data_IF_247429590972
#
_entry.id   IF_247429590972
#
_cell.length_a   1.000
_cell.length_b   1.000
_cell.length_c   1.000
_cell.angle_alpha   90.00
_cell.angle_beta   90.00
_cell.angle_gamma   90.00
#
_symmetry.space_group_name_H-M   'P 1'
#
loop_
_entity.id
_entity.type
_entity.pdbx_description
1 polymer ?
#
# COMPACT_ATOMS: atom_id res chain seq x y z
N UNK A 1 36.78 68.25 45.67
CA UNK A 1 37.69 68.83 44.22
C UNK A 1 38.04 66.81 44.07
N UNK A 2 37.07 66.54 42.94
CA UNK A 2 36.92 65.27 42.87
C UNK A 2 38.32 64.41 41.89
N UNK A 3 38.27 63.29 41.90
CA UNK A 3 38.67 62.48 41.40
C UNK A 3 38.74 60.91 41.42
N UNK A 4 37.72 60.50 39.86
CA UNK A 4 37.24 59.71 39.61
C UNK A 4 38.26 58.58 39.06
N UNK A 5 37.87 57.35 40.16
CA UNK A 5 39.33 56.14 39.90
C UNK A 5 38.09 55.37 38.52
N UNK A 6 38.34 54.96 37.19
CA UNK A 6 37.81 53.98 36.13
C UNK A 6 38.90 53.08 36.90
N UNK A 7 38.15 51.87 36.88
CA UNK A 7 38.76 50.54 37.09
C UNK A 7 37.83 49.73 35.65
N UNK A 8 38.79 49.52 34.48
CA UNK A 8 38.18 48.83 33.61
C UNK A 8 38.03 47.09 33.81
N UNK A 9 37.11 46.63 34.05
CA UNK A 9 36.74 44.87 33.71
C UNK A 9 36.75 44.91 32.00
N UNK A 10 38.37 43.86 31.67
CA UNK A 10 37.99 43.73 30.18
C UNK A 10 37.80 42.06 30.37
N UNK A 11 36.23 41.50 30.17
CA UNK A 11 35.84 40.71 29.98
C UNK A 11 36.22 39.64 28.81
N UNK A 12 36.85 39.27 28.70
CA UNK A 12 37.80 38.14 27.38
C UNK A 12 36.38 37.57 27.07
N UNK A 13 35.33 37.50 26.24
CA UNK A 13 34.86 36.53 24.70
C UNK A 13 35.64 36.10 24.55
N UNK A 14 35.47 34.50 24.98
CA UNK A 14 35.86 33.16 24.05
C UNK A 14 34.79 32.90 23.26
N UNK A 15 35.40 33.03 21.68
CA UNK A 15 34.40 32.72 20.64
C UNK A 15 35.04 31.00 20.56
N UNK A 16 33.87 30.24 20.92
CA UNK A 16 33.79 28.65 20.67
C UNK A 16 33.69 28.61 19.25
N UNK A 17 34.35 28.69 18.25
CA UNK A 17 34.83 27.96 16.69
C UNK A 17 33.90 26.67 17.24
N UNK A 18 32.80 26.30 17.18
CA UNK A 18 32.25 24.83 16.56
C UNK A 18 32.78 24.65 15.55
N UNK A 19 33.47 23.67 15.41
CA UNK A 19 33.79 22.71 14.20
C UNK A 19 32.55 21.72 13.84
N UNK A 20 31.51 22.51 12.78
CA UNK A 20 30.19 21.54 12.20
C UNK A 20 31.45 20.67 11.28
N UNK A 21 31.45 19.37 11.64
CA UNK A 21 32.19 18.76 10.91
C UNK A 21 31.40 18.18 9.61
N UNK A 22 31.21 18.18 8.31
CA UNK A 22 29.70 17.78 7.37
C UNK A 22 30.56 16.63 7.34
N UNK A 23 29.56 15.42 7.83
CA UNK A 23 29.46 14.14 7.42
C UNK A 23 29.52 14.16 5.64
N UNK A 24 30.30 13.58 4.87
CA UNK A 24 30.10 13.53 3.96
C UNK A 24 28.34 12.46 3.66
N UNK A 25 28.24 13.53 2.68
CA UNK A 25 26.64 12.70 2.24
C UNK A 25 27.12 11.17 1.11
N UNK A 26 26.72 10.22 1.84
CA UNK A 26 26.94 9.37 1.58
C UNK A 26 25.95 9.38 0.18
N UNK A 27 26.40 8.51 -0.72
CA UNK A 27 26.15 8.81 -2.61
C UNK A 27 24.54 8.18 -2.35
N UNK A 28 23.62 8.55 -2.68
CA UNK A 28 22.43 7.94 -2.17
C UNK A 28 22.39 6.84 -3.16
N UNK A 29 22.28 5.53 -2.33
CA UNK A 29 22.15 4.39 -3.05
C UNK A 29 21.23 3.86 -4.15
N UNK A 30 21.82 4.03 -5.20
CA UNK A 30 20.92 4.37 -6.70
C UNK A 30 19.93 3.05 -6.46
N UNK A 31 18.69 2.96 -6.57
CA UNK A 31 17.35 2.04 -6.34
C UNK A 31 18.13 1.13 -7.38
N UNK A 32 17.69 -0.19 -6.49
CA UNK A 32 17.90 -1.52 -7.02
C UNK A 32 17.27 -1.49 -8.98
N UNK A 33 17.92 -1.95 -9.68
CA UNK A 33 17.11 -1.77 -11.29
C UNK A 33 16.32 -2.96 -11.14
N UNK A 34 14.71 -2.71 -11.79
CA UNK A 34 13.75 -4.16 -11.86
C UNK A 34 14.05 -5.00 -12.80
N UNK A 35 13.71 -6.01 -12.49
CA UNK A 35 13.84 -6.76 -13.73
C UNK A 35 12.82 -7.44 -14.50
N UNK A 36 11.90 -7.14 -13.71
CA UNK A 36 10.60 -7.02 -14.79
C UNK A 36 9.53 -6.07 -14.63
N UNK A 37 9.41 -5.38 -16.11
CA UNK A 37 8.05 -4.30 -15.97
C UNK A 37 7.68 -4.91 -17.49
N UNK A 38 5.74 -4.47 -17.17
CA UNK A 38 4.75 -4.36 -18.63
C UNK A 38 4.37 -3.41 -18.73
N UNK A 39 3.81 -2.82 -20.03
CA UNK A 39 3.16 -2.05 -20.16
C UNK A 39 1.80 -2.82 -20.14
N UNK A 40 0.70 -2.53 -19.01
CA UNK A 40 -0.73 -3.05 -18.37
C UNK A 40 -1.64 -2.10 -19.42
N UNK A 41 -2.16 -1.57 -19.38
CA UNK A 41 -2.96 -0.64 -20.08
C UNK A 41 -2.28 0.61 -20.61
N UNK A 42 -2.99 0.93 -22.37
CA UNK A 42 -2.87 1.90 -22.91
C UNK A 42 -4.38 2.78 -23.28
N UNK A 43 -4.37 4.15 -23.26
CA UNK A 43 -5.06 4.50 -24.09
C UNK A 43 -4.70 5.31 -25.49
N UNK A 44 -5.36 4.79 -26.66
CA UNK A 44 -4.94 5.58 -27.86
C UNK A 44 -5.65 6.15 -28.28
N UNK A 45 -7.16 6.92 -27.72
CA UNK A 45 -7.55 7.62 -28.44
C UNK A 45 -8.29 8.33 -27.40
N UNK A 46 -7.99 9.34 -26.28
CA UNK A 46 -7.94 9.69 -25.28
C UNK A 46 -8.29 11.04 -25.53
N UNK A 47 -9.91 11.31 -25.14
CA UNK A 47 -10.69 12.63 -25.45
C UNK A 47 -11.56 12.94 -24.32
N UNK A 48 -12.43 12.45 -23.53
CA UNK A 48 -12.91 12.71 -22.20
C UNK A 48 -12.25 12.22 -21.05
N UNK A 49 -11.03 11.34 -20.79
CA UNK A 49 -10.28 10.66 -20.03
C UNK A 49 -9.23 11.78 -19.10
N UNK A 50 -8.10 11.32 -18.83
CA UNK A 50 -7.82 11.65 -17.62
C UNK A 50 -6.64 13.13 -19.04
N UNK A 51 -6.42 13.95 -18.21
CA UNK A 51 -5.79 15.10 -18.03
C UNK A 51 -4.22 15.85 -18.25
N UNK A 52 -3.48 15.77 -19.16
CA UNK A 52 -1.68 15.93 -18.45
C UNK A 52 -1.62 17.73 -17.93
N UNK A 53 -0.17 18.17 -17.27
CA UNK A 53 -0.32 19.33 -16.93
C UNK A 53 -0.75 20.14 -17.67
N UNK A 54 -0.41 20.04 -19.29
CA UNK A 54 -0.98 21.23 -19.97
C UNK A 54 -2.13 21.38 -19.95
N UNK A 55 -2.98 20.51 -19.89
CA UNK A 55 -4.27 20.43 -19.98
C UNK A 55 -5.01 20.18 -21.72
N UNK A 56 -4.00 19.07 -22.04
CA UNK A 56 -3.95 18.43 -22.94
C UNK A 56 -4.68 17.02 -22.87
N UNK A 57 -5.46 16.45 -23.42
CA UNK A 57 -5.95 14.76 -23.64
C UNK A 57 -4.84 14.04 -24.28
N UNK A 58 -3.83 14.05 -23.97
CA UNK A 58 -2.96 13.26 -24.84
C UNK A 58 -3.26 11.96 -24.72
N UNK A 59 -3.17 10.94 -25.79
CA UNK A 59 -2.95 9.23 -25.34
C UNK A 59 -2.06 8.95 -24.57
N UNK A 60 -1.75 8.32 -23.35
CA UNK A 60 -1.44 7.22 -22.97
C UNK A 60 -1.24 6.02 -22.44
N UNK A 61 0.20 5.72 -21.95
CA UNK A 61 0.00 4.10 -21.35
C UNK A 61 0.37 4.32 -20.06
N UNK A 62 0.64 3.05 -19.38
CA UNK A 62 0.44 2.68 -17.81
C UNK A 62 2.06 1.62 -18.17
N UNK A 63 2.68 1.45 -17.23
CA UNK A 63 3.83 0.10 -16.79
C UNK A 63 3.60 0.18 -15.31
N UNK A 64 3.56 -1.39 -15.24
CA UNK A 64 3.40 -2.10 -13.90
C UNK A 64 4.85 -2.40 -13.66
N UNK A 65 5.41 -2.38 -12.12
CA UNK A 65 6.43 -3.25 -11.84
C UNK A 65 6.09 -3.98 -11.23
N UNK A 66 5.84 -5.61 -12.25
CA UNK A 66 6.19 -7.13 -11.94
C UNK A 66 6.82 -7.81 -11.15
N UNK A 67 8.21 -6.96 -11.06
CA UNK A 67 9.62 -7.99 -10.40
C UNK A 67 9.38 -7.89 -8.90
N UNK A 68 8.55 -8.02 -8.20
CA UNK A 68 8.36 -8.54 -6.80
C UNK A 68 8.88 -7.22 -5.80
N UNK A 69 9.91 -6.24 -6.66
CA UNK A 69 10.75 -5.71 -5.35
C UNK A 69 10.55 -4.39 -6.29
N UNK A 70 10.68 -2.94 -5.12
CA UNK A 70 11.10 -2.05 -5.61
C UNK A 70 12.12 -1.48 -6.17
N UNK A 71 11.70 -0.66 -6.95
CA UNK A 71 13.53 -0.51 -7.88
C UNK A 71 13.26 0.94 -9.37
N UNK A 72 13.96 1.01 -9.75
CA UNK A 72 14.06 2.02 -10.97
C UNK A 72 13.63 1.77 -12.28
N UNK A 73 13.01 2.67 -13.09
CA UNK A 73 12.85 2.12 -14.21
C UNK A 73 14.26 2.98 -15.44
N UNK A 74 15.04 3.20 -15.01
CA UNK A 74 15.75 4.12 -15.50
C UNK A 74 16.56 3.34 -16.67
N UNK A 75 16.75 3.62 -17.70
CA UNK A 75 17.36 2.97 -18.98
C UNK A 75 16.42 1.56 -19.83
N UNK A 76 15.23 1.63 -18.99
CA UNK A 76 14.00 1.03 -19.94
C UNK A 76 13.69 1.68 -21.40
N UNK A 77 13.47 1.09 -22.48
CA UNK A 77 12.79 1.85 -23.68
C UNK A 77 11.14 1.33 -24.03
N UNK A 78 10.80 2.83 -24.55
CA UNK A 78 9.40 2.35 -25.54
C UNK A 78 9.35 2.60 -26.66
N UNK A 79 9.20 2.14 -27.37
CA UNK A 79 8.55 2.35 -28.73
C UNK A 79 7.37 1.90 -29.68
N UNK A 80 7.22 2.47 -30.31
CA UNK A 80 6.04 2.44 -31.47
C UNK A 80 6.51 1.89 -32.82
N UNK A 81 7.72 1.47 -33.16
CA UNK A 81 8.58 1.09 -34.03
C UNK A 81 8.98 0.16 -33.79
N UNK A 82 8.84 -0.93 -34.34
CA UNK A 82 9.63 -2.68 -34.20
C UNK A 82 11.13 -2.55 -34.71
N UNK A 83 11.52 -1.48 -35.69
CA UNK A 83 12.91 -1.33 -36.44
C UNK A 83 13.67 -0.61 -35.31
N UNK A 84 13.17 0.01 -34.33
CA UNK A 84 13.91 1.28 -33.68
C UNK A 84 13.43 0.65 -31.87
N UNK A 85 13.81 -0.14 -31.75
CA UNK A 85 13.39 -0.46 -30.12
C UNK A 85 14.40 0.25 -28.91
N UNK A 86 14.87 1.43 -29.65
CA UNK A 86 15.47 2.05 -28.60
C UNK A 86 14.88 3.63 -28.46
N UNK A 87 14.08 3.61 -29.15
CA UNK A 87 12.83 4.48 -29.85
C UNK A 87 13.10 6.31 -28.71
N UNK A 88 12.56 5.67 -27.41
CA UNK A 88 12.16 6.97 -26.28
C UNK A 88 12.95 6.08 -25.02
N UNK A 89 14.05 6.44 -24.30
CA UNK A 89 14.65 5.76 -23.40
C UNK A 89 14.10 6.71 -21.92
N UNK A 90 13.44 5.84 -21.12
CA UNK A 90 13.32 6.03 -19.51
C UNK A 90 13.65 6.67 -18.88
N UNK A 91 13.83 8.20 -18.15
CA UNK A 91 14.71 8.27 -16.95
C UNK A 91 14.48 7.73 -15.49
N UNK A 92 15.25 8.00 -14.93
CA UNK A 92 15.01 7.24 -13.25
C UNK A 92 13.83 7.83 -12.97
N UNK A 93 13.17 6.50 -12.81
CA UNK A 93 12.05 6.54 -12.13
C UNK A 93 11.83 5.76 -10.94
N UNK A 94 11.90 6.29 -9.63
CA UNK A 94 11.26 5.13 -8.31
C UNK A 94 10.16 4.31 -8.97
N UNK A 95 9.99 3.18 -8.58
CA UNK A 95 8.98 2.62 -8.82
C UNK A 95 8.83 1.72 -7.44
N UNK A 96 7.28 1.85 -6.71
CA UNK A 96 6.99 0.73 -5.71
C UNK A 96 6.70 -0.53 -5.99
N UNK A 97 7.18 -1.70 -5.50
CA UNK A 97 6.71 -2.84 -5.89
C UNK A 97 5.20 -3.32 -6.19
N UNK A 98 4.70 -3.86 -6.96
CA UNK A 98 3.96 -3.92 -7.91
C UNK A 98 3.17 -2.47 -8.00
N UNK A 99 4.03 -1.33 -8.10
CA UNK A 99 3.63 -0.12 -8.48
C UNK A 99 3.27 -0.02 -9.69
N UNK A 100 2.67 1.41 -10.10
CA UNK A 100 2.24 1.29 -11.54
C UNK A 100 2.89 2.84 -11.81
N UNK A 101 3.43 3.23 -12.94
CA UNK A 101 3.27 4.55 -14.05
C UNK A 101 2.94 4.64 -14.73
N UNK A 102 2.41 6.27 -14.85
CA UNK A 102 1.65 6.64 -16.19
C UNK A 102 2.47 7.68 -16.90
N UNK A 103 2.27 7.40 -18.72
CA UNK A 103 3.60 7.56 -19.41
C UNK A 103 2.58 8.81 -20.79
N UNK A 104 2.58 9.73 -20.86
CA UNK A 104 1.34 10.77 -22.15
C UNK A 104 2.66 10.52 -23.62
N UNK A 105 1.78 9.43 -24.31
CA UNK A 105 2.58 9.11 -25.39
C UNK A 105 1.86 11.12 -26.72
N UNK A 106 2.44 11.90 -25.98
CA UNK A 106 2.25 12.98 -27.15
C UNK A 106 3.36 13.73 -27.42
N UNK A 107 4.41 13.20 -27.65
CA UNK A 107 5.24 13.38 -28.49
C UNK A 107 5.89 15.00 -28.13
N UNK A 108 5.83 15.36 -26.93
CA UNK A 108 6.55 16.54 -25.92
C UNK A 108 8.03 16.10 -25.56
N UNK A 109 8.32 14.74 -25.20
CA UNK A 109 9.67 14.12 -25.21
C UNK A 109 9.95 14.88 -23.64
N UNK A 110 9.49 14.74 -22.96
CA UNK A 110 9.32 15.54 -21.46
C UNK A 110 9.92 14.36 -20.49
N UNK A 111 11.27 14.54 -19.91
CA UNK A 111 12.16 13.41 -19.32
C UNK A 111 12.02 13.71 -17.78
N UNK A 112 11.75 14.91 -17.12
CA UNK A 112 11.85 15.03 -16.07
C UNK A 112 10.51 14.21 -14.93
N UNK A 113 11.40 13.46 -14.47
CA UNK A 113 10.73 12.42 -13.46
C UNK A 113 9.88 13.37 -12.01
N UNK A 114 10.12 14.46 -12.19
CA UNK A 114 9.55 14.84 -10.83
C UNK A 114 8.58 15.76 -11.16
N UNK A 115 7.81 15.89 -12.77
CA UNK A 115 6.66 15.60 -13.43
C UNK A 115 6.18 14.80 -13.61
N UNK A 116 4.95 15.29 -14.64
CA UNK A 116 4.59 13.77 -15.72
C UNK A 116 5.29 14.08 -17.25
N UNK A 117 5.41 12.61 -17.34
CA UNK A 117 5.93 11.79 -18.36
C UNK A 117 5.51 11.86 -19.82
N UNK A 118 6.03 12.48 -20.75
CA UNK A 118 5.77 12.75 -22.31
C UNK A 118 6.81 11.71 -23.00
N UNK A 119 6.64 10.87 -23.56
CA UNK A 119 6.78 10.15 -24.18
C UNK A 119 6.78 10.09 -25.70
N UNK A 120 8.24 10.26 -26.65
CA UNK A 120 8.03 10.45 -28.20
C UNK A 120 7.74 9.17 -29.07
N UNK A 121 6.35 8.87 -28.08
CA UNK A 121 6.16 7.61 -28.80
C UNK A 121 4.67 7.94 -29.45
N UNK A 122 3.85 7.14 -30.24
CA UNK A 122 2.47 7.50 -30.90
C UNK A 122 1.77 6.39 -30.75
N UNK A 123 0.72 6.12 -29.62
CA UNK A 123 0.12 5.05 -30.12
C UNK A 123 -0.67 4.96 -31.12
N UNK A 124 -1.12 4.27 -31.81
CA UNK A 124 -2.27 4.27 -32.89
C UNK A 124 -3.26 3.54 -32.68
N UNK A 125 -4.50 4.72 -33.12
CA UNK A 125 -5.79 4.00 -32.83
C UNK A 125 -6.50 3.77 -33.70
N UNK A 126 -6.15 3.03 -35.18
CA UNK A 126 -6.40 1.95 -36.18
C UNK A 126 -5.69 0.83 -35.84
N UNK A 127 -6.15 -0.34 -36.54
CA UNK A 127 -5.50 -1.32 -36.11
C UNK A 127 -4.15 -1.59 -36.71
N UNK A 128 -3.91 -2.85 -36.37
CA UNK A 128 -2.19 -3.45 -36.84
C UNK A 128 -1.24 -2.25 -36.33
N UNK A 129 -1.58 -1.39 -34.90
CA UNK A 129 -0.76 -1.06 -34.31
C UNK A 129 0.67 -1.86 -33.96
N UNK A 130 1.56 -1.17 -33.27
CA UNK A 130 2.64 -1.31 -32.50
C UNK A 130 3.00 -0.91 -31.18
N UNK A 131 3.24 -1.45 -30.37
CA UNK A 131 3.72 -0.83 -28.76
C UNK A 131 4.55 -1.61 -28.35
N UNK A 132 5.60 -1.18 -27.67
CA UNK A 132 6.68 -1.88 -26.77
C UNK A 132 7.57 -1.65 -25.77
N UNK A 133 7.46 -2.17 -24.71
CA UNK A 133 8.48 -1.71 -23.73
C UNK A 133 9.60 -2.89 -23.85
N UNK A 134 10.59 -2.38 -23.96
CA UNK A 134 11.94 -2.60 -24.21
C UNK A 134 12.83 -2.85 -22.54
N UNK A 135 13.87 -3.71 -22.46
CA UNK A 135 14.49 -3.42 -21.09
C UNK A 135 16.03 -3.00 -21.42
N UNK A 136 16.40 -2.77 -20.35
CA UNK A 136 17.79 -1.73 -20.66
C UNK A 136 18.99 -2.25 -21.59
N UNK A 137 19.16 -3.57 -22.03
CA UNK A 137 19.51 -3.75 -22.89
C UNK A 137 19.45 -3.46 -24.34
N UNK A 138 18.70 -2.60 -24.40
CA UNK A 138 18.15 -2.73 -26.21
C UNK A 138 17.18 -3.51 -26.58
N UNK A 139 17.37 -4.76 -26.51
CA UNK A 139 16.87 -5.93 -27.36
C UNK A 139 15.79 -6.60 -27.00
N UNK A 140 16.06 -6.73 -25.46
CA UNK A 140 14.92 -7.62 -25.04
C UNK A 140 13.55 -7.11 -24.55
N UNK A 141 12.58 -7.48 -25.59
CA UNK A 141 11.05 -6.82 -25.43
C UNK A 141 10.58 -7.72 -24.24
N UNK A 142 9.77 -6.66 -23.33
CA UNK A 142 9.52 -7.20 -22.19
C UNK A 142 7.69 -7.21 -22.34
N UNK A 143 7.22 -6.18 -23.28
CA UNK A 143 5.89 -6.53 -23.23
C UNK A 143 5.87 -5.75 -25.14
N UNK A 144 4.92 -6.57 -25.40
CA UNK A 144 4.61 -5.84 -27.12
C UNK A 144 3.47 -6.03 -27.07
N UNK A 145 2.61 -5.13 -27.31
CA UNK A 145 1.54 -5.35 -28.62
C UNK A 145 1.36 -5.31 -29.97
N UNK A 146 1.20 -6.04 -30.89
CA UNK A 146 1.74 -5.91 -32.13
C UNK A 146 0.02 -6.46 -32.48
N UNK A 147 -0.33 -5.58 -33.73
CA UNK A 147 -1.59 -6.42 -34.65
C UNK A 147 -2.37 -6.18 -33.88
N UNK A 148 -2.53 -5.11 -33.04
CA UNK A 148 -3.86 -4.48 -31.59
C UNK A 148 -4.94 -4.13 -32.19
N UNK A 149 -6.24 -4.49 -32.24
CA UNK A 149 -7.72 -4.24 -32.75
C UNK A 149 -7.65 -2.29 -32.61
N UNK A 150 -8.36 -1.74 -33.50
CA UNK A 150 -9.00 -0.47 -33.53
C UNK A 150 -9.09 -0.10 -32.37
N UNK A 151 -8.87 0.87 -31.66
CA UNK A 151 -9.18 1.48 -30.57
C UNK A 151 -10.59 3.02 -30.68
N UNK A 152 -10.92 2.57 -29.33
CA UNK A 152 -12.25 3.42 -29.34
C UNK A 152 -11.99 4.71 -28.33
N UNK A 153 -12.83 5.43 -28.54
CA UNK A 153 -12.81 6.78 -27.66
C UNK A 153 -13.11 6.46 -26.21
N UNK A 154 -12.03 6.94 -25.05
CA UNK A 154 -12.17 6.95 -23.66
C UNK A 154 -12.42 5.10 -23.08
N UNK A 155 -11.77 4.09 -24.05
CA UNK A 155 -11.54 3.18 -23.86
C UNK A 155 -10.36 2.69 -23.78
N UNK A 156 -9.49 2.25 -22.89
CA UNK A 156 -7.98 1.57 -22.89
C UNK A 156 -8.10 0.06 -23.60
N UNK A 157 -6.89 -0.15 -23.22
CA UNK A 157 -6.65 -1.81 -23.91
C UNK A 157 -5.28 -2.25 -23.49
N UNK A 158 -5.28 -3.38 -22.83
CA UNK A 158 -4.01 -3.63 -22.36
C UNK A 158 -4.23 -5.34 -21.94
N UNK A 159 -3.28 -5.53 -20.68
CA UNK A 159 -2.70 -7.11 -20.30
C UNK A 159 -4.37 -6.86 -19.05
N UNK A 160 -4.69 -7.65 -19.26
CA UNK A 160 -5.65 -8.45 -17.37
C UNK A 160 -5.50 -9.03 -17.33
N UNK A 161 -5.97 -10.19 -16.57
CA UNK A 161 -6.23 -10.97 -16.40
C UNK A 161 -7.30 -12.06 -16.81
N UNK A 162 -6.81 -13.26 -16.72
CA UNK A 162 -8.55 -13.94 -17.49
C UNK A 162 -9.35 -15.15 -15.97
N UNK A 163 -8.18 -14.83 -15.13
CA UNK A 163 -9.25 -15.57 -13.79
C UNK A 163 -8.59 -14.66 -12.81
N UNK A 164 -9.40 -14.23 -12.10
CA UNK A 164 -8.87 -13.99 -10.64
C UNK A 164 -8.78 -15.19 -9.49
N UNK A 165 -8.27 -15.68 -8.98
CA UNK A 165 -8.24 -16.45 -7.87
C UNK A 165 -8.37 -15.69 -6.62
N UNK A 166 -9.36 -15.87 -5.79
CA UNK A 166 -9.66 -15.31 -4.33
C UNK A 166 -8.31 -16.02 -3.73
N UNK A 167 -7.93 -15.11 -2.86
CA UNK A 167 -6.92 -15.58 -1.58
C UNK A 167 -7.43 -15.21 -0.57
N UNK A 168 -7.12 -15.82 0.49
CA UNK A 168 -7.05 -15.61 1.53
C UNK A 168 -6.18 -15.97 2.57
N UNK A 169 -5.37 -14.69 3.10
CA UNK A 169 -4.22 -15.01 4.31
C UNK A 169 -4.68 -14.91 5.53
N UNK A 170 -5.48 -14.34 5.77
CA UNK A 170 -6.03 -14.39 7.52
C UNK A 170 -7.70 -14.73 7.18
N UNK A 171 -8.02 -15.77 8.19
CA UNK A 171 -9.32 -16.25 8.32
C UNK A 171 -9.79 -15.60 9.98
N UNK A 172 -11.40 -15.18 10.08
CA UNK A 172 -11.45 -15.19 11.39
C UNK A 172 -11.37 -16.55 12.14
N UNK A 173 -10.56 -16.41 13.53
CA UNK A 173 -10.00 -17.31 14.61
C UNK A 173 -9.19 -17.84 13.62
N UNK A 174 -7.87 -16.90 12.98
CA UNK A 174 -6.55 -17.03 12.74
C UNK A 174 -5.65 -16.89 14.05
N UNK A 175 -4.36 -17.75 14.16
CA UNK A 175 -3.66 -17.68 15.39
C UNK A 175 -3.04 -16.02 15.80
N UNK A 176 -3.08 -15.52 16.46
CA UNK A 176 -2.51 -14.39 16.85
C UNK A 176 -1.34 -14.71 17.64
N UNK A 177 -0.88 -13.40 18.44
CA UNK A 177 -0.09 -13.26 19.80
C UNK A 177 -1.07 -11.88 20.46
N UNK A 178 -0.96 -11.58 21.49
CA UNK A 178 -1.75 -10.49 21.96
C UNK A 178 -1.06 -10.20 22.98
N UNK A 179 -1.00 -8.55 23.68
CA UNK A 179 -0.52 -8.33 24.82
C UNK A 179 -1.19 -6.76 25.58
N UNK A 180 -1.49 -6.98 26.53
CA UNK A 180 -1.91 -6.16 26.86
C UNK A 180 -1.50 -4.84 27.50
N UNK A 181 -0.51 -3.77 27.19
CA UNK A 181 0.66 -2.95 27.60
C UNK A 181 0.44 -2.68 28.40
N UNK A 182 1.95 -2.29 29.24
CA UNK A 182 1.65 -2.00 31.06
C UNK A 182 2.92 -0.63 30.75
N UNK A 183 3.12 -0.56 29.54
CA UNK A 183 3.96 1.00 29.46
C UNK A 183 4.32 0.84 27.84
N UNK A 184 4.98 1.64 27.22
CA UNK A 184 5.64 1.73 25.85
C UNK A 184 6.23 0.48 25.28
N UNK A 185 5.82 -0.35 24.01
CA UNK A 185 6.52 -1.05 23.48
C UNK A 185 6.94 -0.43 22.20
N UNK A 186 8.31 -0.26 22.27
CA UNK A 186 8.85 -0.02 20.66
C UNK A 186 8.47 -1.01 19.91
N UNK A 187 8.67 -1.03 18.47
CA UNK A 187 8.69 -1.37 17.63
C UNK A 187 7.71 -2.58 17.39
N UNK A 188 6.69 -2.85 17.98
CA UNK A 188 5.20 -4.04 18.36
C UNK A 188 4.76 -4.42 17.30
N UNK A 189 4.62 -2.90 16.18
CA UNK A 189 3.98 -3.38 14.83
C UNK A 189 4.83 -4.12 13.45
N UNK A 190 6.09 -4.09 13.46
CA UNK A 190 7.50 -4.34 13.01
C UNK A 190 7.25 -6.05 12.68
N UNK A 191 7.32 -6.53 11.86
CA UNK A 191 7.39 -7.99 11.05
C UNK A 191 8.51 -8.67 11.81
N UNK A 192 10.22 -8.40 12.64
CA UNK A 192 10.69 -8.60 13.19
C UNK A 192 11.04 -8.92 14.42
N UNK A 193 9.67 -8.45 14.88
CA UNK A 193 9.66 -8.09 16.58
C UNK A 193 9.02 -9.28 17.38
N UNK A 194 10.23 -9.47 18.28
CA UNK A 194 9.85 -10.85 19.16
C UNK A 194 8.57 -10.70 20.41
N UNK A 195 7.72 -11.51 19.70
CA UNK A 195 6.24 -11.41 20.28
C UNK A 195 5.98 -13.13 21.43
N UNK A 196 7.52 -13.63 21.34
CA UNK A 196 7.44 -14.99 22.22
C UNK A 196 6.38 -15.14 23.54
N UNK A 197 6.61 -14.08 24.47
CA UNK A 197 6.22 -13.64 25.91
C UNK A 197 5.05 -12.95 25.96
N UNK A 198 4.17 -13.16 24.48
CA UNK A 198 2.85 -12.57 24.54
C UNK A 198 2.31 -13.75 24.70
N UNK A 199 1.00 -13.44 24.85
CA UNK A 199 -0.17 -14.37 25.06
C UNK A 199 -0.66 -14.77 23.88
N UNK A 200 -0.91 -15.84 23.48
CA UNK A 200 -1.33 -16.92 22.43
C UNK A 200 -2.76 -17.24 22.46
N UNK A 201 -3.53 -16.79 21.15
CA UNK A 201 -5.26 -16.91 21.03
C UNK A 201 -5.36 -17.06 19.74
N UNK A 202 -6.92 -17.73 18.95
CA UNK A 202 -7.03 -17.49 18.00
C UNK A 202 -8.00 -15.82 18.01
N UNK A 203 -7.88 -14.82 16.65
CA UNK A 203 -8.88 -14.14 16.45
C UNK A 203 -9.99 -14.19 16.46
N UNK A 204 -10.72 -13.16 16.99
CA UNK A 204 -12.13 -12.57 17.55
C UNK A 204 -11.09 -12.59 19.41
N UNK A 205 -10.66 -11.34 19.44
CA UNK A 205 -9.84 -11.04 20.66
C UNK A 205 -10.77 -9.91 20.70
N UNK A 206 -11.48 -10.01 22.41
CA UNK A 206 -12.24 -9.19 22.78
C UNK A 206 -12.57 -9.40 24.44
N UNK A 207 -13.98 -9.28 24.60
CA UNK A 207 -15.05 -9.78 25.78
C UNK A 207 -16.16 -9.21 25.42
N UNK A 208 -17.22 -9.24 26.32
CA UNK A 208 -18.88 -9.02 26.68
C UNK A 208 -19.22 -9.00 28.14
N UNK A 209 -19.08 -8.46 28.90
CA UNK A 209 -19.45 -9.10 30.37
C UNK A 209 -21.49 -8.72 30.19
N UNK A 210 -21.81 -8.20 29.06
CA UNK A 210 -23.31 -8.05 29.06
C UNK A 210 -24.37 -9.38 28.60
N UNK A 211 -23.39 -10.37 28.33
CA UNK A 211 -23.39 -11.14 27.84
C UNK A 211 -24.88 -11.97 28.30
N UNK A 212 -26.28 -12.80 27.79
CA UNK A 212 -26.74 -13.61 28.14
C UNK A 212 -26.78 -14.53 26.97
N UNK A 213 -27.52 -15.33 27.62
CA UNK A 213 -27.67 -16.97 26.86
C UNK A 213 -28.56 -16.98 25.50
N UNK A 214 -29.67 -15.80 25.87
CA UNK A 214 -30.83 -15.76 25.46
C UNK A 214 -30.49 -14.48 24.24
N UNK A 215 -29.87 -13.26 24.18
CA UNK A 215 -29.51 -12.27 23.86
C UNK A 215 -28.33 -12.26 22.57
N UNK A 216 -28.37 -13.25 21.57
CA UNK A 216 -27.46 -12.97 20.65
C UNK A 216 -27.44 -11.94 19.80
N UNK A 217 -27.96 -11.07 19.89
CA UNK A 217 -28.42 -9.47 18.83
C UNK A 217 -27.34 -8.50 19.72
N UNK A 218 -27.28 -8.48 20.83
CA UNK A 218 -26.16 -7.30 21.05
C UNK A 218 -24.88 -8.56 22.09
N UNK A 219 -24.80 -9.78 22.13
CA UNK A 219 -23.13 -10.41 22.59
C UNK A 219 -22.22 -10.76 21.68
N UNK A 220 -21.32 -10.46 21.57
CA UNK A 220 -20.17 -10.71 21.19
C UNK A 220 -19.59 -12.71 21.30
N UNK A 221 -20.24 -13.12 21.98
CA UNK A 221 -19.39 -14.29 22.68
C UNK A 221 -18.89 -15.10 21.60
N UNK A 222 -19.81 -15.57 20.79
CA UNK A 222 -19.85 -16.58 19.38
C UNK A 222 -19.15 -15.95 17.92
N UNK A 223 -18.43 -14.70 18.49
CA UNK A 223 -17.25 -14.69 17.75
C UNK A 223 -16.08 -14.62 18.05
N UNK A 224 -15.72 -14.51 19.85
CA UNK A 224 -14.41 -14.93 20.43
C UNK A 224 -13.57 -15.87 19.86
N UNK A 225 -12.44 -16.41 19.63
CA UNK A 225 -11.55 -16.88 19.28
C UNK A 225 -11.35 -17.68 20.77
N UNK A 226 -10.49 -18.76 20.39
CA UNK A 226 -10.45 -19.41 21.41
C UNK A 226 -9.56 -19.20 22.29
N UNK A 227 -8.84 -18.88 23.18
CA UNK A 227 -7.84 -17.55 24.13
C UNK A 227 -7.79 -16.41 23.38
N UNK A 228 -8.82 -15.68 22.95
CA UNK A 228 -9.23 -14.55 22.70
C UNK A 228 -9.34 -13.71 23.52
N UNK A 229 -9.96 -14.37 25.14
CA UNK A 229 -10.87 -13.67 25.86
C UNK A 229 -10.12 -12.71 26.75
N UNK A 230 -10.31 -11.69 26.71
CA UNK A 230 -9.20 -10.57 27.38
C UNK A 230 -9.99 -9.40 28.66
N UNK A 231 -11.30 -9.98 29.05
CA UNK A 231 -11.55 -9.41 30.07
C UNK A 231 -10.34 -8.74 31.32
N UNK A 232 -9.76 -10.30 32.03
CA UNK A 232 -9.05 -9.93 33.15
C UNK A 232 -7.85 -9.07 32.75
N UNK A 233 -7.44 -9.10 31.56
CA UNK A 233 -6.60 -8.37 31.43
C UNK A 233 -6.55 -6.56 30.76
N UNK A 234 -7.86 -6.71 30.33
CA UNK A 234 -8.03 -5.17 29.55
C UNK A 234 -8.75 -4.63 30.65
N UNK A 235 -10.12 -5.22 31.34
CA UNK A 235 -11.11 -4.65 32.08
C UNK A 235 -10.45 -3.54 33.16
N UNK A 236 -11.15 -2.88 33.72
CA UNK A 236 -10.07 -1.59 35.10
C UNK A 236 -8.52 -1.66 34.66
N UNK A 237 -8.25 -1.74 34.10
CA UNK A 237 -6.73 -1.98 33.52
C UNK A 237 -6.25 -0.90 32.50
N UNK A 238 -6.19 -1.37 30.99
CA UNK A 238 -5.99 -0.87 30.01
C UNK A 238 -7.13 -0.85 28.87
N UNK A 239 -7.15 0.68 28.18
CA UNK A 239 -8.50 0.19 27.02
C UNK A 239 -7.63 0.18 25.85
N UNK A 240 -6.23 -0.02 25.95
CA UNK A 240 -5.64 -0.40 24.79
C UNK A 240 -5.03 -2.27 24.70
N UNK A 241 -5.10 -2.77 23.48
CA UNK A 241 -4.56 -4.18 23.40
C UNK A 241 -3.57 -4.08 22.59
N UNK A 242 -2.45 -4.86 21.80
CA UNK A 242 -1.47 -5.32 20.80
C UNK A 242 -1.82 -6.38 20.25
N UNK A 243 -2.26 -6.55 19.39
CA UNK A 243 -2.38 -7.81 18.36
C UNK A 243 -1.90 -7.77 17.30
N UNK A 244 -1.27 -9.60 17.29
CA UNK A 244 0.13 -9.46 15.95
C UNK A 244 -0.44 -11.13 15.35
N UNK A 245 -0.97 -10.74 13.92
CA UNK A 245 -1.14 -12.12 13.04
C UNK A 245 -0.31 -12.16 11.88
N UNK A 246 1.02 -13.14 12.32
CA UNK A 246 1.52 -13.89 11.05
C UNK A 246 0.73 -14.37 10.23
N UNK A 247 1.46 -13.99 8.71
CA UNK A 247 0.89 -14.78 7.46
C UNK A 247 2.01 -14.92 6.45
N UNK A 248 2.03 -15.62 5.52
CA UNK A 248 2.74 -16.11 4.71
C UNK A 248 2.48 -15.94 3.15
N UNK A 249 3.06 -15.10 2.74
CA UNK A 249 3.10 -14.52 1.29
C UNK A 249 4.17 -15.49 0.53
N UNK A 250 4.01 -16.08 -0.36
CA UNK A 250 4.99 -16.67 -1.19
C UNK A 250 5.54 -15.61 -2.43
N UNK A 251 4.59 -15.15 -2.94
CA UNK A 251 4.82 -14.50 -3.81
C UNK A 251 3.84 -12.83 -3.83
N UNK A 252 4.40 -11.94 -3.53
CA UNK A 252 3.88 -11.05 -3.22
C UNK A 252 3.60 -9.94 -4.84
N UNK A 253 4.72 -10.40 -6.09
CA UNK A 253 4.33 -9.56 -7.19
C UNK A 253 3.43 -9.83 -7.56
N UNK A 254 2.41 -10.94 -7.46
CA UNK A 254 1.08 -11.06 -7.60
C UNK A 254 -0.22 -11.28 -7.55
N UNK A 255 -0.23 -10.35 -6.26
CA UNK A 255 -1.45 -10.06 -5.28
C UNK A 255 -1.79 -8.91 -5.76
N UNK A 256 -3.11 -8.75 -5.76
CA UNK A 256 -3.76 -7.43 -6.21
C UNK A 256 -5.14 -7.20 -5.04
N UNK A 257 -5.68 -6.54 -5.05
CA UNK A 257 -7.22 -6.10 -4.68
C UNK A 257 -6.82 -6.32 -2.76
N UNK A 258 -5.65 -6.40 -2.42
CA UNK A 258 -5.68 -6.57 -0.67
C UNK A 258 -6.49 -6.03 -0.23
N UNK A 259 -7.40 -6.35 0.88
CA UNK A 259 -8.45 -5.92 1.82
C UNK A 259 -8.23 -6.46 3.25
N UNK A 260 -8.27 -5.47 3.99
CA UNK A 260 -8.61 -5.93 5.60
C UNK A 260 -9.86 -6.08 5.43
N UNK A 261 -10.48 -7.36 6.13
CA UNK A 261 -11.82 -7.18 6.48
C UNK A 261 -11.96 -7.34 7.85
N UNK A 262 -12.58 -6.07 8.66
CA UNK A 262 -12.73 -6.25 10.08
C UNK A 262 -14.29 -5.97 10.72
N UNK A 263 -14.57 -6.76 11.82
CA UNK A 263 -15.24 -6.36 12.69
C UNK A 263 -14.67 -5.82 13.97
N UNK A 264 -15.26 -4.92 14.49
CA UNK A 264 -14.21 -4.38 15.73
C UNK A 264 -15.63 -3.55 16.62
N UNK A 265 -14.89 -3.45 17.70
CA UNK A 265 -15.55 -2.44 18.78
C UNK A 265 -14.15 -1.92 19.49
N UNK A 266 -14.09 -0.93 20.25
CA UNK A 266 -14.90 0.67 19.58
C UNK A 266 -13.63 1.36 18.46
N UNK A 267 -12.24 1.04 18.89
CA UNK A 267 -11.67 1.55 17.26
C UNK A 267 -10.58 0.53 17.28
N UNK A 268 -9.27 1.58 16.34
CA UNK A 268 -8.52 0.39 15.97
C UNK A 268 -7.23 0.85 15.23
N UNK A 269 -5.99 0.76 14.78
CA UNK A 269 -5.25 1.30 13.97
C UNK A 269 -4.50 -0.29 13.71
N UNK A 270 -4.24 0.10 12.23
CA UNK A 270 -3.79 -1.72 11.62
C UNK A 270 -2.69 -1.18 10.66
N UNK A 271 -1.60 -1.79 10.66
CA UNK A 271 -0.04 -2.26 10.27
C UNK A 271 0.07 -3.41 9.61
N UNK A 272 0.73 -2.81 8.53
CA UNK A 272 1.38 -3.93 7.15
C UNK A 272 2.89 -3.88 7.66
N UNK A 273 3.51 -4.63 8.52
CA UNK A 273 4.78 -5.22 8.20
C UNK A 273 5.29 -3.85 9.45
N UNK A 274 4.49 -2.82 10.38
CA UNK A 274 5.31 -1.89 11.03
C UNK A 274 4.63 -0.47 10.18
N UNK A 275 4.18 -0.28 9.05
CA UNK A 275 3.08 0.67 8.37
C UNK A 275 2.19 0.63 8.66
N UNK A 276 1.47 1.67 8.54
CA UNK A 276 0.03 2.25 9.40
C UNK A 276 -0.90 2.38 7.84
N UNK A 277 -1.46 1.35 7.71
CA UNK A 277 -2.48 1.69 6.01
C UNK A 277 -4.19 2.13 7.23
N UNK A 278 -4.61 1.72 8.13
CA UNK A 278 -5.56 1.77 8.07
C UNK A 278 -5.95 2.55 10.09
N UNK A 279 -6.49 3.36 9.94
CA UNK A 279 -7.62 3.53 11.42
C UNK A 279 -9.08 4.08 12.01
N UNK A 280 -9.77 3.86 13.03
CA UNK A 280 -11.15 3.58 12.92
C UNK A 280 -10.92 4.18 14.48
N UNK A 281 -12.17 4.90 14.80
CA UNK A 281 -12.27 6.00 15.90
C UNK A 281 -10.77 5.71 16.95
N UNK A 282 -9.85 6.09 16.25
CA UNK A 282 -7.99 6.06 17.15
C UNK A 282 -7.56 7.42 16.96
N UNK A 283 -7.24 8.11 18.00
CA UNK A 283 -6.63 9.30 18.39
C UNK A 283 -5.32 9.50 16.87
N UNK A 284 -5.06 10.69 16.67
CA UNK A 284 -3.58 10.64 16.25
C UNK A 284 -2.34 9.70 16.05
N UNK A 285 -2.25 9.99 17.31
CA UNK A 285 -1.24 9.62 17.62
C UNK A 285 -1.66 8.67 19.22
N UNK A 286 -1.62 7.41 18.98
CA UNK A 286 -2.16 6.71 19.81
C UNK A 286 -0.65 6.20 21.00
N UNK A 287 -1.30 6.42 22.10
CA UNK A 287 -0.11 5.75 23.10
C UNK A 287 -0.93 4.23 23.83
N UNK A 288 0.89 3.29 24.03
CA UNK A 288 0.16 2.10 24.62
C UNK A 288 -1.30 2.19 25.44
N UNK A 289 -1.98 3.13 26.25
CA UNK A 289 -3.40 3.16 26.67
C UNK A 289 -4.36 4.34 26.43
N UNK A 290 -4.17 4.29 25.31
CA UNK A 290 -5.39 5.27 24.39
C UNK A 290 -6.38 4.53 24.23
N UNK A 291 -7.75 5.45 24.49
CA UNK A 291 -9.00 4.84 24.34
C UNK A 291 -9.23 5.62 22.55
N UNK A 292 -10.96 4.67 22.63
CA UNK A 292 -11.16 5.31 21.29
C UNK A 292 -11.54 6.68 21.19
N UNK A 293 -11.96 6.90 20.01
CA UNK A 293 -12.14 8.45 19.95
C UNK A 293 -13.49 8.84 19.98
N UNK A 294 -14.60 7.62 19.32
CA UNK A 294 -15.78 7.76 18.81
C UNK A 294 -16.44 7.41 19.87
N UNK A 295 -16.27 6.99 21.22
CA UNK A 295 -17.23 6.79 22.15
C UNK A 295 -17.63 5.22 22.03
N UNK A 296 -18.77 4.90 22.28
CA UNK A 296 -18.80 3.35 21.84
C UNK A 296 -19.46 3.20 20.49
N UNK A 297 -19.49 1.67 19.93
CA UNK A 297 -20.07 1.76 18.75
C UNK A 297 -20.96 0.95 18.68
N UNK A 298 -22.02 0.62 18.30
CA UNK A 298 -23.20 0.17 17.85
C UNK A 298 -22.83 -1.22 17.90
N UNK A 299 -23.67 -2.29 18.44
CA UNK A 299 -23.05 -3.76 18.63
C UNK A 299 -23.52 -4.41 16.88
N UNK A 300 -24.42 -3.75 16.49
CA UNK A 300 -24.54 -4.17 14.99
C UNK A 300 -24.01 -4.13 13.90
N UNK A 301 -23.32 -2.62 14.37
CA UNK A 301 -22.47 -2.39 13.06
C UNK A 301 -21.09 -3.45 13.38
N UNK A 302 -20.53 -3.62 14.82
CA UNK A 302 -19.50 -4.39 15.23
C UNK A 302 -18.95 -5.38 15.10
N UNK A 303 -20.63 -6.09 15.04
CA UNK A 303 -20.36 -7.84 14.03
C UNK A 303 -20.75 -7.49 12.39
N UNK A 304 -20.69 -6.41 11.89
CA UNK A 304 -20.57 -6.76 10.24
C UNK A 304 -19.38 -6.30 9.89
N UNK A 305 -18.47 -6.96 9.17
CA UNK A 305 -17.50 -6.41 8.07
C UNK A 305 -17.41 -5.17 7.31
N UNK A 306 -16.29 -4.64 7.96
CA UNK A 306 -15.61 -3.58 6.71
C UNK A 306 -14.99 -3.90 5.83
N UNK A 307 -14.63 -3.27 4.73
CA UNK A 307 -13.33 -3.36 3.88
C UNK A 307 -12.62 -2.44 4.06
N UNK A 308 -11.44 -2.71 4.10
CA UNK A 308 -10.38 -1.33 4.18
C UNK A 308 -9.15 -1.74 2.90
N UNK A 309 -8.59 -1.10 1.98
CA UNK A 309 -7.94 -1.37 0.96
C UNK A 309 -6.70 -1.03 1.87
N UNK A 310 -5.39 -2.60 1.49
CA UNK A 310 -4.55 -2.51 2.00
C UNK A 310 -2.89 -2.36 0.35
N UNK A 311 -2.18 -1.59 0.97
CA UNK A 311 -0.96 -1.39 0.15
C UNK A 311 -0.16 -2.17 0.01
N UNK A 312 -0.31 -3.19 -1.16
CA UNK A 312 0.28 -4.58 -1.49
C UNK A 312 1.33 -4.25 -1.27
N UNK A 313 2.46 -3.23 -1.92
CA UNK A 313 3.58 -2.57 -1.80
C UNK A 313 4.15 -2.60 -0.50
N UNK A 314 3.87 -2.80 1.09
CA UNK A 314 4.10 -3.04 1.90
C UNK A 314 4.57 -4.69 2.33
N UNK A 315 4.22 -5.42 1.30
CA UNK A 315 4.26 -7.19 1.55
C UNK A 315 5.90 -7.83 1.24
N UNK A 316 6.32 -8.40 1.50
CA UNK A 316 7.47 -8.83 1.52
C UNK A 316 6.99 -10.71 1.62
N UNK A 317 8.19 -11.07 0.61
CA UNK A 317 7.92 -12.91 0.76
C UNK A 317 8.61 -13.68 1.94
N UNK A 318 7.55 -14.67 1.78
CA UNK A 318 7.54 -15.22 3.39
C UNK A 318 6.67 -14.48 4.28
N UNK A 319 7.08 -14.32 5.86
CA UNK A 319 6.70 -14.41 6.46
C UNK A 319 6.12 -12.41 6.53
N UNK A 320 4.83 -12.47 7.02
CA UNK A 320 4.23 -10.73 6.92
C UNK A 320 3.76 -10.91 8.14
N UNK A 321 3.31 -9.59 8.88
CA UNK A 321 2.33 -9.24 10.44
C UNK A 321 1.68 -8.23 9.75
N UNK A 322 0.48 -8.94 9.83
CA UNK A 322 -0.85 -7.78 10.05
C UNK A 322 -1.01 -7.40 12.07
N UNK A 323 -0.41 -5.85 12.35
CA UNK A 323 -0.69 -5.98 13.59
C UNK A 323 -1.54 -4.75 13.64
N UNK A 324 -2.23 -4.78 14.89
CA UNK A 324 -3.31 -3.81 15.23
C UNK A 324 -3.54 -3.41 17.00
N UNK A 325 -3.47 -2.33 17.02
CA UNK A 325 -3.76 -1.75 18.36
C UNK A 325 -5.23 -1.48 18.37
N UNK A 326 -5.84 -2.64 19.08
CA UNK A 326 -7.25 -2.62 19.14
C UNK A 326 -7.72 -1.41 20.40
N UNK A 327 -8.19 -0.85 20.57
CA UNK A 327 -8.85 0.44 21.61
C UNK A 327 -10.56 0.36 21.59
N UNK A 328 -10.44 0.07 22.89
CA UNK A 328 -11.52 0.58 23.89
C UNK A 328 -12.12 1.96 24.28
N UNK A 329 -13.38 2.11 24.08
CA UNK A 329 -13.81 3.65 24.72
C UNK A 329 -13.17 3.81 26.20
N UNK A 330 -13.02 2.78 27.03
CA UNK A 330 -12.89 3.11 28.48
C UNK A 330 -12.33 2.16 28.94
N UNK A 331 -11.52 1.97 29.82
CA UNK A 331 -10.98 0.44 30.47
C UNK A 331 -12.06 0.14 31.25
N UNK A 332 -13.27 0.77 31.89
CA UNK A 332 -14.28 0.32 32.26
C UNK A 332 -15.95 -0.34 31.79
N UNK A 333 -15.68 -0.14 30.50
CA UNK A 333 -16.32 -0.44 28.99
C UNK A 333 -16.80 -2.01 29.19
N UNK A 334 -17.99 -2.44 28.88
CA UNK A 334 -18.71 -3.63 29.12
C UNK A 334 -17.72 -4.65 28.16
N UNK A 335 -17.89 -4.31 26.77
CA UNK A 335 -16.94 -4.92 25.76
C UNK A 335 -15.75 -4.28 24.88
N UNK A 336 -15.70 -5.17 24.14
CA UNK A 336 -14.42 -4.63 23.19
C UNK A 336 -14.40 -6.16 22.38
N UNK A 337 -13.91 -5.89 21.01
CA UNK A 337 -14.36 -6.66 19.73
C UNK A 337 -12.99 -6.46 18.81
N UNK A 338 -12.25 -7.57 18.34
CA UNK A 338 -11.34 -7.41 16.82
C UNK A 338 -11.12 -8.79 16.37
N UNK A 339 -11.89 -8.90 15.39
CA UNK A 339 -12.43 -9.92 14.42
C UNK A 339 -11.46 -9.23 12.54
N UNK A 340 -10.59 -9.51 12.48
CA UNK A 340 -9.84 -9.56 11.46
C UNK A 340 -9.86 -10.72 10.55
N UNK A 341 -10.31 -10.33 9.11
CA UNK A 341 -9.73 -11.33 8.30
C UNK A 341 -8.55 -10.13 6.68
N UNK A 342 -8.07 -10.81 6.02
CA UNK A 342 -7.26 -10.58 4.98
C UNK A 342 -7.18 -11.41 4.20
N UNK A 343 -7.65 -10.71 2.96
CA UNK A 343 -8.23 -11.43 1.33
C UNK A 343 -7.03 -10.40 0.58
N UNK A 344 -7.43 -11.12 -0.67
CA UNK A 344 -6.67 -10.63 -1.89
C UNK A 344 -7.00 -11.44 -2.93
N UNK A 345 -6.64 -10.87 -4.32
CA UNK A 345 -6.53 -11.77 -5.61
C UNK A 345 -5.02 -11.95 -5.76
N UNK A 346 -4.91 -13.40 -6.25
CA UNK A 346 -3.67 -14.27 -7.04
C UNK A 346 -4.38 -13.49 -8.26
N UNK A 347 -3.06 -13.08 -8.92
CA UNK A 347 -3.25 -12.73 -10.40
C UNK A 347 -1.69 -13.40 -11.17
N UNK A 348 -1.86 -14.01 -11.82
CA UNK A 348 -0.78 -15.33 -12.79
C UNK A 348 -0.12 -14.26 -14.19
N UNK A 349 0.74 -13.49 -13.28
CA UNK A 349 1.49 -12.46 -14.35
C UNK A 349 1.83 -13.30 -15.41
N UNK A 350 2.00 -14.52 -15.61
CA UNK A 350 2.49 -15.31 -16.83
C UNK A 350 1.11 -15.24 -17.44
N UNK A 351 0.21 -15.73 -17.30
CA UNK A 351 -1.17 -15.67 -17.78
C UNK A 351 -2.14 -14.67 -17.74
N UNK A 352 -1.21 -13.34 -18.21
CA UNK A 352 -2.18 -12.22 -18.82
C UNK A 352 -2.24 -12.28 -20.20
N UNK A 353 -3.92 -11.67 -20.32
CA UNK A 353 -4.39 -11.80 -21.94
C UNK A 353 -4.84 -10.66 -21.98
N UNK A 354 -4.75 -10.44 -23.55
CA UNK A 354 -4.97 -9.08 -23.95
C UNK A 354 -6.40 -8.77 -23.84
N UNK A 355 -7.26 -7.46 -23.90
CA UNK A 355 -8.46 -6.68 -24.05
C UNK A 355 -8.94 -6.02 -23.75
N UNK A 356 -10.06 -5.26 -23.76
CA UNK A 356 -10.11 -3.92 -23.30
C UNK A 356 -10.65 -3.04 -22.37
N UNK A 357 -10.58 -2.55 -21.74
CA UNK A 357 -10.95 -1.89 -20.54
C UNK A 357 -11.91 -0.55 -20.85
N UNK A 358 -13.52 -0.96 -20.53
CA UNK A 358 -14.43 0.50 -20.25
C UNK A 358 -14.49 1.55 -19.60
N UNK A 359 -13.77 1.22 -18.78
CA UNK A 359 -13.12 2.34 -17.34
C UNK A 359 -11.91 1.83 -17.32
N UNK A 360 -11.54 2.92 -17.85
CA UNK A 360 -9.86 2.97 -18.14
C UNK A 360 -9.21 3.08 -16.72
N UNK A 361 -8.21 2.52 -16.27
CA UNK A 361 -7.48 2.80 -15.14
C UNK A 361 -6.54 3.38 -14.86
N UNK A 362 -5.38 4.41 -15.04
CA UNK A 362 -4.49 4.94 -15.81
C UNK A 362 -3.93 4.80 -14.05
N UNK A 363 -2.46 4.48 -13.67
CA UNK A 363 -2.12 4.43 -12.28
C UNK A 363 -2.13 3.49 -11.60
N UNK A 364 -3.46 2.64 -11.55
CA UNK A 364 -3.74 1.17 -10.68
C UNK A 364 -3.84 -0.03 -11.06
N UNK A 365 -4.64 -1.07 -10.64
CA UNK A 365 -4.78 -2.55 -11.22
C UNK A 365 -5.58 -2.20 -12.33
N UNK A 366 -5.55 -2.82 -12.94
CA UNK A 366 -6.56 -3.28 -14.74
C UNK A 366 -8.08 -3.54 -14.01
N UNK A 367 -9.06 -2.98 -14.25
CA UNK A 367 -10.84 -3.73 -13.74
C UNK A 367 -10.77 -4.80 -15.02
N UNK A 368 -11.91 -5.24 -14.87
CA UNK A 368 -12.21 -6.21 -15.64
C UNK A 368 -12.31 -6.15 -16.91
N UNK A 369 -11.47 -7.40 -17.78
CA UNK A 369 -11.51 -6.96 -19.61
C UNK A 369 -12.94 -7.41 -20.17
N UNK A 370 -12.50 -7.12 -20.99
CA UNK A 370 -14.06 -7.41 -22.09
C UNK A 370 -13.03 -7.84 -23.06
N UNK A 371 -13.49 -8.91 -23.57
CA UNK A 371 -12.94 -9.66 -25.18
C UNK A 371 -13.06 -9.19 -26.47
N UNK A 372 -14.08 -8.29 -26.97
CA UNK A 372 -14.26 -6.84 -27.72
C UNK A 372 -15.30 -6.38 -27.40
N UNK A 373 -15.38 -5.32 -28.41
CA UNK A 373 -16.41 -3.89 -28.10
C UNK A 373 -16.68 -4.42 -29.64
N UNK A 374 -17.98 -4.23 -29.94
CA UNK A 374 -18.90 -4.76 -30.83
C UNK A 374 -19.49 -3.37 -31.18
N UNK A 375 -18.93 -2.43 -32.18
CA UNK A 375 -19.27 -0.77 -32.54
C UNK A 375 -20.69 -1.29 -33.16
#
# INVERSE_FOLDING_TARGET
MLELILSQHLRAFAFVVSSIALLPLSPSARAAAITSAKITEFGAKNRDGIVDEDGDQSDWLEIWNASGVAGDLGGWHLTDDPANLEKWTLPAIPITTGGYVVIFASGKDRRDPTGELHANVRIQSDADGYLALVKPDGVTIATVFKDYPKQFADTAYGLGFDTETPLTFLVAGAQAKWHVPTGPVAGWMEAQFDDTTWSAGATGIGYDINWTETDLNTSYDHLFGRGGDVEEMMRSKNPSIYIRIPFEVPQPGGIGNLKLRMKWDDGFVAYLNGTEFERQGAPANPAWNSSATNGNRDETDAKTFLEFPVDQGGLVQGTNVLAIQGLNSSAFNSDVLFVPELTGIFQDIEKLVTGFFVEPTPGTENGVRIEGIVA
#
